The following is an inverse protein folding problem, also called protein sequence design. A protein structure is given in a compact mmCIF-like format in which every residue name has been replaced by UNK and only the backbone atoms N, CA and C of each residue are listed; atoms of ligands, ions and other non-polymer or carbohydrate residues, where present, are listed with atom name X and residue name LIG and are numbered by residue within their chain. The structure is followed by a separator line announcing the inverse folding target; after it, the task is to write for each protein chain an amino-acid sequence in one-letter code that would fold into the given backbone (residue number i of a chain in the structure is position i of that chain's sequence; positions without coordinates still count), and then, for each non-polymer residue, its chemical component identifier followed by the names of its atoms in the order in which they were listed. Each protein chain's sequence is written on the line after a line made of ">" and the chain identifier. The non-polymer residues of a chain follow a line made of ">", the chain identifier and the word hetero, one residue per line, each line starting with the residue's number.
data_IF_185296763881
#
_entry.id   IF_185296763881
#
_cell.length_a   1.000
_cell.length_b   1.000
_cell.length_c   1.000
_cell.angle_alpha   90.00
_cell.angle_beta   90.00
_cell.angle_gamma   90.00
#
_symmetry.space_group_name_H-M   'P 1'
#
loop_
_entity.id
_entity.type
_entity.pdbx_description
1 polymer ?
#
# COMPACT_ATOMS: atom_id res chain seq x y z
N UNK A 1 -7.00 -8.20 -2.72
CA UNK A 1 -8.61 -8.10 -2.51
C UNK A 1 -9.23 -7.94 -3.97
N UNK A 2 -10.55 -8.35 -4.08
CA UNK A 2 -11.62 -7.96 -5.22
C UNK A 2 -12.44 -7.68 -4.85
N UNK A 3 -12.82 -6.59 -5.07
CA UNK A 3 -14.52 -5.95 -4.95
C UNK A 3 -15.26 -6.49 -5.92
N UNK A 4 -16.31 -6.52 -5.39
CA UNK A 4 -17.50 -7.09 -6.41
C UNK A 4 -18.12 -5.93 -7.50
N UNK A 5 -18.09 -5.04 -6.57
CA UNK A 5 -18.79 -3.51 -7.07
C UNK A 5 -17.56 -2.67 -7.40
N UNK A 6 -17.72 -1.54 -8.44
CA UNK A 6 -16.96 -0.22 -8.57
C UNK A 6 -17.03 0.71 -7.21
N UNK A 7 -15.75 0.91 -6.68
CA UNK A 7 -15.60 1.92 -5.81
C UNK A 7 -16.20 3.25 -5.85
N UNK A 8 -17.08 3.43 -4.79
CA UNK A 8 -18.32 4.60 -5.04
C UNK A 8 -16.85 5.88 -5.17
N UNK A 9 -17.27 6.96 -5.85
CA UNK A 9 -16.53 8.35 -6.04
C UNK A 9 -16.13 9.04 -4.98
N UNK A 10 -14.62 9.26 -5.07
CA UNK A 10 -13.91 10.28 -3.72
C UNK A 10 -15.13 11.40 -3.77
N UNK A 11 -15.08 11.73 -2.51
CA UNK A 11 -16.03 12.89 -2.00
C UNK A 11 -14.46 13.85 -1.48
N UNK A 12 -14.74 15.49 -1.12
CA UNK A 12 -13.46 16.01 -0.59
C UNK A 12 -14.03 16.14 0.88
N UNK A 13 -12.84 16.04 1.07
CA UNK A 13 -12.62 16.27 2.86
C UNK A 13 -13.13 17.84 3.28
N UNK A 14 -14.61 18.18 3.16
CA UNK A 14 -14.62 19.83 3.32
C UNK A 14 -15.52 19.84 4.24
N UNK A 15 -15.56 21.05 5.06
CA UNK A 15 -16.55 20.90 6.26
C UNK A 15 -18.22 20.74 5.80
N UNK A 16 -18.32 21.24 4.56
CA UNK A 16 -19.78 20.91 3.85
C UNK A 16 -19.97 19.59 2.99
N UNK A 17 -19.21 18.51 3.36
CA UNK A 17 -19.41 17.65 2.36
C UNK A 17 -18.92 16.54 3.71
N UNK A 18 -18.75 16.62 5.36
CA UNK A 18 -18.33 15.57 6.41
C UNK A 18 -19.51 14.71 6.16
N UNK A 19 -20.88 15.07 5.55
CA UNK A 19 -21.82 13.63 5.81
C UNK A 19 -22.08 13.16 4.62
N UNK A 20 -21.30 13.59 3.34
CA UNK A 20 -21.12 12.76 2.19
C UNK A 20 -19.81 11.81 2.49
N UNK A 21 -18.74 12.76 3.22
CA UNK A 21 -17.81 11.63 3.37
C UNK A 21 -17.88 10.22 4.11
N UNK A 22 -18.76 10.73 5.21
CA UNK A 22 -19.03 9.62 6.07
C UNK A 22 -19.67 8.61 5.85
N UNK A 23 -20.79 8.80 4.69
CA UNK A 23 -21.26 7.73 3.99
C UNK A 23 -21.00 7.41 3.04
N UNK A 24 -20.15 7.93 2.76
CA UNK A 24 -19.18 7.34 1.33
C UNK A 24 -18.23 6.21 1.78
N UNK A 25 -17.69 6.31 2.95
CA UNK A 25 -16.89 5.29 4.33
C UNK A 25 -17.16 4.49 4.36
N UNK A 26 -19.21 4.34 5.47
CA UNK A 26 -19.06 3.27 5.28
C UNK A 26 -19.73 2.17 4.75
N UNK A 27 -20.06 2.95 3.07
CA UNK A 27 -19.97 1.97 1.99
C UNK A 27 -18.97 1.28 1.77
N UNK A 28 -17.91 2.10 1.49
CA UNK A 28 -16.66 0.99 1.54
C UNK A 28 -16.09 -0.07 2.44
N UNK A 29 -16.52 0.26 3.60
CA UNK A 29 -16.21 -0.24 4.64
C UNK A 29 -17.09 -1.76 4.32
N UNK A 30 -17.87 -1.32 4.12
CA UNK A 30 -19.15 -2.67 3.73
C UNK A 30 -18.64 -3.42 2.59
N UNK A 31 -18.14 -2.78 1.70
CA UNK A 31 -17.50 -3.43 0.50
C UNK A 31 -16.16 -4.47 0.72
N UNK A 32 -15.49 -3.48 1.67
CA UNK A 32 -14.68 -4.19 1.81
C UNK A 32 -14.60 -5.53 2.67
N UNK A 33 -15.43 -5.77 3.83
CA UNK A 33 -15.84 -6.63 4.65
C UNK A 33 -16.72 -7.55 3.45
N UNK A 34 -17.36 -7.02 2.35
CA UNK A 34 -18.05 -8.19 1.59
C UNK A 34 -17.41 -8.71 0.46
N UNK A 35 -15.94 -7.85 0.63
CA UNK A 35 -14.62 -8.31 -0.40
C UNK A 35 -14.21 -9.81 -0.74
N UNK A 36 -13.39 -10.08 -1.67
CA UNK A 36 -12.93 -11.80 -1.73
C UNK A 36 -11.40 -10.81 -1.37
N UNK A 37 -11.40 -12.12 -0.43
CA UNK A 37 -9.81 -12.28 0.04
C UNK A 37 -8.90 -13.27 -1.07
N UNK A 38 -7.87 -12.68 -1.72
CA UNK A 38 -6.91 -13.28 -3.00
C UNK A 38 -6.02 -13.33 -2.28
N UNK A 39 -4.88 -14.53 -2.76
CA UNK A 39 -3.73 -14.37 -2.47
C UNK A 39 -3.26 -13.55 -3.40
N UNK A 40 -1.81 -13.15 -3.18
CA UNK A 40 -1.37 -11.78 -3.60
C UNK A 40 -0.40 -12.81 -4.97
N UNK A 41 -0.41 -13.66 -4.81
CA UNK A 41 0.39 -14.73 -5.89
C UNK A 41 1.39 -14.34 -6.64
N UNK A 42 2.19 -13.00 -6.35
CA UNK A 42 3.34 -13.21 -6.73
C UNK A 42 4.26 -13.30 -6.22
N UNK A 43 5.60 -13.85 -6.74
CA UNK A 43 6.68 -14.74 -6.61
C UNK A 43 7.29 -15.25 -5.14
N UNK A 44 7.05 -13.91 -4.22
CA UNK A 44 7.45 -13.77 -3.08
C UNK A 44 6.30 -13.62 -1.74
N UNK A 45 5.26 -14.04 -2.01
CA UNK A 45 3.88 -13.95 -1.55
C UNK A 45 4.09 -15.01 -0.71
N UNK A 46 4.35 -13.91 0.89
CA UNK A 46 4.22 -14.73 1.97
C UNK A 46 5.66 -15.18 2.87
N UNK A 47 6.67 -14.65 1.93
CA UNK A 47 8.05 -14.73 2.02
C UNK A 47 8.59 -13.54 3.31
N UNK A 48 9.26 -13.91 3.80
CA UNK A 48 10.34 -12.57 4.94
C UNK A 48 11.66 -12.41 4.52
N UNK A 49 11.60 -11.18 5.00
CA UNK A 49 13.22 -10.85 4.23
C UNK A 49 13.75 -10.21 5.34
N UNK A 50 15.33 -10.00 5.46
CA UNK A 50 15.80 -9.85 7.05
C UNK A 50 17.78 -9.31 6.08
N UNK A 51 17.54 -8.10 5.75
CA UNK A 51 18.37 -7.05 5.05
C UNK A 51 19.77 -6.81 6.15
N UNK A 52 21.18 -6.62 5.42
CA UNK A 52 21.46 -6.36 6.11
C UNK A 52 21.92 -4.80 6.21
N UNK A 53 21.38 -3.74 5.42
CA UNK A 53 21.26 -2.68 5.70
C UNK A 53 20.41 -1.87 4.88
N UNK A 54 20.07 -0.39 5.09
CA UNK A 54 18.70 0.22 4.39
C UNK A 54 19.11 0.13 2.83
N UNK A 55 20.53 0.16 2.13
CA UNK A 55 20.86 0.10 1.00
C UNK A 55 20.14 -0.92 0.58
N UNK A 56 20.27 -2.39 0.96
CA UNK A 56 20.22 -3.54 0.81
C UNK A 56 18.55 -3.81 1.12
N UNK A 57 18.11 -3.35 1.54
CA UNK A 57 16.51 -3.45 1.92
C UNK A 57 15.88 -2.24 0.68
N UNK A 58 16.26 -1.45 0.21
CA UNK A 58 15.63 0.35 -0.69
C UNK A 58 16.10 -1.02 -1.55
N UNK A 59 17.19 -1.33 -2.27
CA UNK A 59 17.18 -2.44 -3.82
C UNK A 59 16.07 -3.46 -3.49
N UNK A 60 15.99 -4.18 -2.46
CA UNK A 60 14.99 -5.58 -2.67
C UNK A 60 13.72 -5.27 -2.80
N UNK A 61 12.87 -3.66 -1.87
CA UNK A 61 12.00 -3.07 -2.41
C UNK A 61 11.75 -2.61 -3.87
N UNK A 62 12.58 -2.15 -4.55
CA UNK A 62 12.75 -1.57 -5.91
C UNK A 62 12.97 -2.60 -6.78
N UNK A 63 12.96 -3.99 -6.39
CA UNK A 63 13.12 -5.14 -7.04
C UNK A 63 11.64 -6.24 -6.77
N UNK A 64 11.03 -5.70 -5.49
CA UNK A 64 9.82 -6.17 -5.50
C UNK A 64 8.75 -5.57 -6.17
N UNK A 65 9.08 -4.32 -6.63
CA UNK A 65 7.89 -3.14 -7.10
C UNK A 65 8.13 -3.27 -8.57
N UNK A 66 9.51 -3.93 -9.06
CA UNK A 66 9.57 -4.48 -10.65
C UNK A 66 8.62 -5.91 -10.51
N UNK A 67 8.67 -6.78 -10.20
CA UNK A 67 7.37 -7.74 -9.68
C UNK A 67 6.31 -8.24 -9.99
N UNK A 68 5.73 -6.47 -9.78
CA UNK A 68 4.50 -5.88 -9.30
C UNK A 68 3.55 -5.79 -8.25
N UNK A 69 4.80 -5.90 -6.94
CA UNK A 69 4.23 -5.41 -6.12
C UNK A 69 3.81 -4.33 -5.68
N UNK A 70 2.77 -4.04 -4.79
CA UNK A 70 2.62 -2.33 -4.62
C UNK A 70 3.52 -1.73 -3.46
N UNK A 71 4.60 -1.17 -3.90
CA UNK A 71 5.56 -1.21 -2.99
C UNK A 71 5.58 0.98 -3.23
N UNK A 72 4.69 1.82 -2.58
CA UNK A 72 5.11 3.26 -1.76
C UNK A 72 6.81 3.96 -2.27
N UNK A 73 6.74 4.53 -3.13
CA UNK A 73 7.99 5.15 -3.49
C UNK A 73 8.91 6.14 -2.35
N UNK A 74 8.11 6.59 -1.55
CA UNK A 74 8.37 7.05 -0.08
C UNK A 74 8.98 5.88 0.39
N UNK A 75 8.83 5.09 0.29
CA UNK A 75 9.27 3.77 1.63
C UNK A 75 10.65 3.35 1.36
N UNK A 76 11.01 3.23 -0.62
CA UNK A 76 12.27 3.36 -0.68
C UNK A 76 13.51 4.71 -0.96
N UNK A 77 12.67 5.79 -0.79
CA UNK A 77 13.25 6.93 -1.45
C UNK A 77 13.45 7.31 0.28
N UNK A 78 12.85 7.25 1.46
CA UNK A 78 13.52 7.13 2.78
C UNK A 78 14.89 6.00 3.36
N UNK A 79 14.71 5.04 3.30
CA UNK A 79 15.64 4.13 3.24
C UNK A 79 17.17 4.54 2.00
N UNK A 80 16.86 5.07 1.10
CA UNK A 80 17.87 5.80 0.58
C UNK A 80 18.80 6.54 1.29
N UNK A 81 18.00 7.55 1.58
CA UNK A 81 18.00 8.82 3.06
C UNK A 81 18.52 8.30 3.65
N UNK A 82 18.19 7.23 4.56
CA UNK A 82 19.17 6.80 5.70
C UNK A 82 20.22 5.90 5.49
N UNK A 83 20.22 5.24 4.34
CA UNK A 83 21.69 5.03 3.93
C UNK A 83 22.62 6.06 3.41
N UNK A 84 22.29 7.46 3.27
CA UNK A 84 23.44 8.35 2.54
C UNK A 84 23.68 9.06 4.15
N UNK A 85 22.84 8.74 5.34
CA UNK A 85 22.73 9.59 6.70
C UNK A 85 24.21 8.84 6.91
N UNK A 86 23.76 7.64 6.97
CA UNK A 86 25.25 6.60 8.33
C UNK A 86 24.15 6.14 8.52
N UNK A 87 22.21 5.95 8.80
CA UNK A 87 21.57 5.65 10.51
C UNK A 87 21.75 4.57 10.37
N UNK A 88 21.82 3.75 11.03
CA UNK A 88 21.71 2.06 11.45
C UNK A 88 20.92 1.54 12.61
#
# INVERSE_FOLDING_TARGET
>A
MVFKDELPALVPFEPEYVDQFLARHNQVMAMVDAAGRVRIGLPHDGDSFDDADQEACADRLEYLKGLGYVVPQYAIDALREEAEEGIA
#
